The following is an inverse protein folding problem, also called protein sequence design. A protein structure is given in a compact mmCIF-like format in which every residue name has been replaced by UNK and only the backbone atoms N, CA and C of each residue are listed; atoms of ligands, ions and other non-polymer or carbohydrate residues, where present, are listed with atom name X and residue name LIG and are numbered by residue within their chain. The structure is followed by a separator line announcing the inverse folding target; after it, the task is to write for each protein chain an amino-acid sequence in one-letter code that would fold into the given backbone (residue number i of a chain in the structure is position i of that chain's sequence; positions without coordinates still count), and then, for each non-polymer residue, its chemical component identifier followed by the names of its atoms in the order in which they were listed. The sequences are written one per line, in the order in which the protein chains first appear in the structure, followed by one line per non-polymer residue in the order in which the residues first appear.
data_IF_103368314129
#
_entry.id   IF_103368314129
#
_cell.length_a   1.000
_cell.length_b   1.000
_cell.length_c   1.000
_cell.angle_alpha   90.00
_cell.angle_beta   90.00
_cell.angle_gamma   90.00
#
_symmetry.space_group_name_H-M   'P 1'
#
loop_
_entity.id
_entity.type
_entity.pdbx_description
1 polymer ?
#
# COMPACT_ATOMS: atom_id res chain seq x y z
N UNK A 1 16.77 -18.21 1.94
CA UNK A 1 15.40 -18.57 0.83
C UNK A 1 14.46 -18.07 2.01
N UNK A 2 13.69 -16.75 1.47
CA UNK A 2 12.59 -16.51 2.85
C UNK A 2 11.54 -16.93 1.84
N UNK A 3 10.16 -17.46 2.67
CA UNK A 3 8.77 -17.73 1.90
C UNK A 3 7.90 -16.78 2.63
N UNK A 4 6.85 -16.55 1.98
CA UNK A 4 5.59 -15.09 1.93
C UNK A 4 4.43 -15.81 1.33
N UNK A 5 3.35 -15.30 1.95
CA UNK A 5 1.82 -15.70 0.87
C UNK A 5 1.76 -14.55 0.37
N UNK A 6 2.96 -13.41 0.31
CA UNK A 6 2.53 -12.03 -0.31
C UNK A 6 3.85 -11.07 -0.42
N UNK A 7 4.26 -11.19 -1.44
CA UNK A 7 5.52 -9.54 -1.34
C UNK A 7 4.87 -8.29 -2.45
N UNK A 8 5.25 -7.18 -1.87
CA UNK A 8 4.54 -5.99 -2.11
C UNK A 8 5.95 -5.32 -2.69
N UNK A 9 5.95 -4.66 -3.65
CA UNK A 9 6.50 -3.91 -4.12
C UNK A 9 6.80 -2.53 -4.32
N UNK A 10 7.25 -1.78 -3.49
CA UNK A 10 7.32 -0.29 -3.39
C UNK A 10 6.55 0.00 -1.77
N UNK A 11 7.34 0.70 -1.15
CA UNK A 11 6.68 0.99 0.31
C UNK A 11 5.73 2.60 0.20
N UNK A 12 5.33 2.48 -1.09
CA UNK A 12 4.47 4.20 -0.94
C UNK A 12 3.14 3.80 -0.16
N UNK A 13 2.32 4.44 -0.74
CA UNK A 13 0.68 4.80 0.29
C UNK A 13 -0.13 3.41 -0.49
N UNK A 14 0.03 3.09 -1.69
CA UNK A 14 -0.81 1.91 -2.13
C UNK A 14 -0.34 0.51 -1.26
N UNK A 15 0.73 0.22 -1.20
CA UNK A 15 2.13 -1.01 -0.77
C UNK A 15 1.91 -1.03 0.20
N UNK A 16 1.61 -0.26 1.08
CA UNK A 16 1.74 0.11 2.91
C UNK A 16 0.34 -0.10 3.01
N UNK A 17 -0.79 0.35 2.40
CA UNK A 17 -2.13 0.48 2.77
C UNK A 17 -2.56 -1.35 2.36
N UNK A 18 -2.34 -1.90 1.29
CA UNK A 18 -1.93 -3.40 0.46
C UNK A 18 -1.34 -3.99 1.60
N UNK A 19 -0.06 -3.88 2.04
CA UNK A 19 0.56 -4.74 3.38
C UNK A 19 -0.15 -4.98 4.72
N UNK A 20 -0.79 -3.65 4.92
CA UNK A 20 -1.73 -3.50 6.55
C UNK A 20 -2.36 -4.49 6.35
N UNK A 21 -3.55 -4.44 5.27
CA UNK A 21 -4.93 -4.85 5.04
C UNK A 21 -4.24 -6.86 4.66
N UNK A 22 -3.53 -7.22 3.93
CA UNK A 22 -3.61 -8.52 3.23
C UNK A 22 -2.85 -9.26 4.90
N UNK A 23 -1.62 -8.53 6.13
CA UNK A 23 -0.90 -8.62 6.91
C UNK A 23 -2.23 -9.24 7.76
N UNK A 24 -3.08 -8.23 8.36
CA UNK A 24 -4.26 -8.09 9.23
C UNK A 24 -5.67 -9.77 8.99
N UNK A 25 -5.61 -9.62 7.25
CA UNK A 25 -5.92 -10.82 7.02
C UNK A 25 -5.54 -12.23 7.58
N UNK A 26 -4.14 -12.60 7.81
CA UNK A 26 -3.71 -13.40 8.55
C UNK A 26 -2.54 -13.96 7.24
N UNK A 27 -2.52 -13.26 6.39
CA UNK A 27 -1.06 -13.53 5.39
C UNK A 27 -0.11 -13.13 6.19
N UNK A 28 1.08 -13.85 5.55
CA UNK A 28 2.66 -14.08 5.77
C UNK A 28 3.04 -12.85 4.80
N UNK A 29 2.59 -11.37 5.04
CA UNK A 29 3.54 -10.30 3.58
C UNK A 29 4.95 -10.20 3.84
N UNK A 30 5.41 -9.87 2.71
CA UNK A 30 6.76 -8.82 2.74
C UNK A 30 6.85 -7.95 1.86
N UNK A 31 6.85 -6.55 2.85
CA UNK A 31 6.74 -5.07 2.23
C UNK A 31 8.37 -4.57 2.01
N UNK A 32 8.60 -4.40 0.68
CA UNK A 32 10.07 -4.54 -0.10
C UNK A 32 10.00 -2.76 -0.52
N UNK A 33 11.22 -2.25 -0.26
CA UNK A 33 11.10 -0.48 -0.75
C UNK A 33 13.04 -0.78 -1.34
N UNK A 34 13.23 0.19 -2.26
CA UNK A 34 14.99 0.44 -2.90
C UNK A 34 15.04 1.64 -1.85
N UNK A 35 14.01 2.63 -1.84
CA UNK A 35 14.44 3.99 -1.39
C UNK A 35 14.51 3.89 0.37
N UNK A 36 15.63 4.41 0.74
CA UNK A 36 15.38 4.68 2.15
C UNK A 36 14.56 5.32 3.41
N UNK A 37 14.13 5.76 2.39
CA UNK A 37 12.74 6.66 2.84
C UNK A 37 10.95 5.94 2.96
N UNK A 38 10.52 5.49 3.48
CA UNK A 38 9.21 4.73 2.91
C UNK A 38 8.56 6.52 2.51
N UNK A 39 7.38 6.13 2.03
CA UNK A 39 6.11 6.51 1.83
C UNK A 39 6.27 8.64 1.36
N UNK A 40 7.52 8.75 0.11
CA UNK A 40 8.35 9.98 0.21
C UNK A 40 7.33 10.70 -0.64
N UNK A 41 6.49 10.04 -1.71
CA UNK A 41 5.59 10.95 -1.92
C UNK A 41 4.63 11.56 -1.21
N UNK A 42 4.05 10.51 -0.22
CA UNK A 42 2.99 11.38 0.88
C UNK A 42 3.48 12.25 1.92
N UNK A 43 4.72 12.49 1.91
CA UNK A 43 5.51 12.85 2.93
C UNK A 43 5.62 14.72 1.80
N UNK A 44 6.45 13.97 0.85
CA UNK A 44 5.69 16.16 0.35
C UNK A 44 4.48 16.69 -0.40
N UNK A 45 3.88 15.51 -0.74
CA UNK A 45 2.17 15.92 -0.74
C UNK A 45 1.27 16.65 -0.40
N UNK A 46 0.73 17.79 -0.96
CA UNK A 46 0.40 19.00 -0.05
C UNK A 46 0.83 19.80 0.59
N UNK A 47 1.87 20.03 0.29
CA UNK A 47 3.29 20.63 1.08
C UNK A 47 3.45 20.38 2.28
N UNK A 48 3.69 19.01 2.20
CA UNK A 48 4.29 18.17 3.59
C UNK A 48 2.77 18.46 4.72
N UNK A 49 1.28 18.27 4.67
CA UNK A 49 0.62 17.57 4.96
C UNK A 49 -0.04 17.23 4.38
N UNK A 50 -0.50 16.46 3.83
CA UNK A 50 -0.73 14.96 3.08
C UNK A 50 -2.28 15.50 2.15
N UNK A 51 -2.23 15.84 1.28
CA UNK A 51 -3.78 15.43 0.63
C UNK A 51 -3.92 14.10 0.63
N UNK A 52 -4.60 13.45 1.57
CA UNK A 52 -4.55 12.10 1.45
C UNK A 52 -6.19 11.73 0.65
N UNK A 53 -7.15 12.51 0.71
CA UNK A 53 -8.39 12.22 -0.18
C UNK A 53 -9.04 13.03 -0.54
N UNK A 54 -10.29 13.12 -1.00
CA UNK A 54 -11.57 14.41 -1.38
C UNK A 54 -12.70 13.41 -1.37
N UNK A 55 -13.79 14.35 -0.03
CA UNK A 55 -14.68 13.75 0.17
C UNK A 55 -16.32 13.52 -1.41
N UNK A 56 -15.56 14.63 -2.73
CA UNK A 56 -16.38 14.23 -3.61
C UNK A 56 -15.84 13.53 -4.80
N UNK A 57 -15.04 12.30 -4.50
CA UNK A 57 -14.43 11.44 -5.28
C UNK A 57 -15.47 10.41 -5.86
N UNK A 58 -15.74 10.00 -6.84
CA UNK A 58 -16.33 9.61 -7.55
C UNK A 58 -15.65 8.56 -8.54
N UNK A 59 -16.03 7.55 -9.32
CA UNK A 59 -15.36 7.39 -10.39
C UNK A 59 -15.11 8.01 -11.69
N UNK A 60 -16.09 9.21 -12.01
CA UNK A 60 -16.37 10.26 -13.16
C UNK A 60 -14.87 11.08 -12.92
N UNK A 61 -14.38 11.23 -11.63
CA UNK A 61 -13.43 11.80 -11.34
C UNK A 61 -11.71 11.32 -12.25
N UNK A 62 -11.84 9.91 -12.15
CA UNK A 62 -11.07 9.14 -13.48
C UNK A 62 -10.94 8.84 -14.50
N UNK A 63 -10.01 9.90 -15.13
CA UNK A 63 -9.45 9.82 -16.90
C UNK A 63 -8.71 8.73 -17.21
N UNK A 64 -9.54 7.56 -17.78
CA UNK A 64 -8.80 6.71 -18.41
C UNK A 64 -9.33 6.20 -19.51
N UNK A 65 -8.45 5.52 -20.49
CA UNK A 65 -8.95 5.19 -21.04
C UNK A 65 -10.26 3.85 -20.92
N UNK A 66 -9.83 2.97 -19.57
CA UNK A 66 -11.05 2.25 -18.84
C UNK A 66 -11.58 2.98 -17.96
N UNK A 67 -12.77 3.61 -18.37
CA UNK A 67 -13.73 4.57 -17.20
C UNK A 67 -14.24 3.66 -16.02
N UNK A 68 -14.40 2.39 -16.35
CA UNK A 68 -14.75 1.81 -15.33
C UNK A 68 -13.96 0.77 -14.31
N UNK A 69 -12.65 1.23 -14.55
CA UNK A 69 -11.70 0.34 -14.04
C UNK A 69 -11.50 0.41 -12.60
N UNK A 70 -12.24 1.76 -11.92
CA UNK A 70 -12.11 1.96 -10.70
C UNK A 70 -13.04 1.63 -9.82
N UNK A 71 -14.25 1.58 -10.86
CA UNK A 71 -15.49 1.50 -9.98
C UNK A 71 -15.52 0.59 -8.87
N UNK A 72 -14.91 -0.73 -9.15
CA UNK A 72 -15.00 -2.22 -7.81
C UNK A 72 -14.05 -1.64 -6.63
N UNK A 73 -13.27 -1.26 -6.71
CA UNK A 73 -12.64 -0.39 -5.86
C UNK A 73 -12.96 0.63 -5.04
N UNK A 74 -13.45 1.53 -5.74
CA UNK A 74 -14.27 2.57 -5.18
C UNK A 74 -15.29 2.16 -4.32
N UNK A 75 -16.06 1.28 -5.09
CA UNK A 75 -17.30 1.39 -4.13
C UNK A 75 -16.79 -0.01 -3.28
N UNK A 76 -15.89 -0.37 -2.88
CA UNK A 76 -15.75 -1.42 -1.83
C UNK A 76 -14.78 -0.26 -0.70
N UNK A 77 -14.33 0.38 -0.86
CA UNK A 77 -13.10 1.40 0.32
C UNK A 77 -13.24 2.76 -0.85
N UNK A 78 -14.12 3.12 0.21
CA UNK A 78 -14.49 5.37 -0.21
C UNK A 78 -13.86 6.03 0.93
N UNK A 79 -13.99 7.37 0.07
CA UNK A 79 -13.02 8.47 0.78
C UNK A 79 -13.93 8.18 2.23
N UNK A 80 -14.76 7.99 2.58
CA UNK A 80 -15.37 8.09 4.00
C UNK A 80 -14.73 7.22 4.97
N UNK A 81 -14.34 5.62 4.34
CA UNK A 81 -13.64 4.77 5.25
C UNK A 81 -12.11 4.99 5.30
N UNK A 82 -11.44 5.94 4.43
CA UNK A 82 -10.20 6.18 4.60
C UNK A 82 -10.33 7.35 5.97
N UNK A 83 -11.43 8.29 5.72
CA UNK A 83 -11.50 9.28 6.60
C UNK A 83 -11.30 8.10 8.07
N UNK A 84 -12.55 7.25 8.45
CA UNK A 84 -12.71 6.32 9.52
C UNK A 84 -11.62 5.88 10.17
N UNK A 85 -10.16 5.05 9.33
CA UNK A 85 -8.96 5.10 9.59
C UNK A 85 -8.21 6.26 10.42
N UNK A 86 -8.70 7.97 9.82
CA UNK A 86 -7.83 8.90 10.15
C UNK A 86 -8.08 8.99 11.85
N UNK A 87 -9.66 8.36 11.67
CA UNK A 87 -10.32 9.28 13.10
C UNK A 87 -10.25 8.24 14.06
N UNK A 88 -9.73 6.27 13.11
CA UNK A 88 -9.13 5.17 14.58
C UNK A 88 -7.70 5.22 15.05
N UNK A 89 -6.78 6.47 14.63
CA UNK A 89 -5.89 7.08 14.91
C UNK A 89 -5.64 8.24 15.40
N UNK A 90 -6.88 9.01 15.42
CA UNK A 90 -6.57 9.98 16.47
C UNK A 90 -6.18 11.27 15.87
N UNK A 91 -6.07 10.96 14.11
CA UNK A 91 -5.07 11.90 13.09
C UNK A 91 -6.23 13.34 12.59
N UNK A 92 -6.09 14.39 13.22
CA UNK A 92 -6.60 16.08 12.94
C UNK A 92 -6.28 15.93 11.46
N UNK A 93 -7.29 16.61 11.10
CA UNK A 93 -7.44 17.15 9.63
C UNK A 93 -8.37 18.06 9.38
N UNK A 94 -8.16 18.66 8.22
CA UNK A 94 -9.41 20.35 7.54
C UNK A 94 -9.80 19.94 6.18
N UNK A 95 -10.48 20.35 5.46
CA UNK A 95 -10.79 20.62 4.38
C UNK A 95 -10.51 22.18 3.89
N UNK A 96 -9.70 21.71 3.01
CA UNK A 96 -8.84 23.09 2.14
C UNK A 96 -10.19 23.48 1.60
N UNK A 97 -10.43 23.16 0.21
CA UNK A 97 -11.20 23.75 -0.54
C UNK A 97 -11.57 22.56 -1.58
N UNK A 98 -12.82 22.48 -2.47
CA UNK A 98 -13.89 21.51 -3.08
C UNK A 98 -13.12 19.61 -2.31
N UNK A 99 -14.11 19.74 -1.42
CA UNK A 99 -13.49 18.07 -0.91
C UNK A 99 -12.28 17.91 -0.42
N UNK A 100 -11.12 18.33 -0.80
CA UNK A 100 -10.28 17.62 -0.57
C UNK A 100 -9.47 17.99 0.99
N UNK A 101 -9.22 16.51 1.42
CA UNK A 101 -8.44 16.71 2.86
C UNK A 101 -7.16 16.78 3.41
N UNK A 102 -6.98 17.32 4.54
CA UNK A 102 -5.15 17.66 4.52
C UNK A 102 -5.06 17.20 6.38
N UNK A 103 -3.82 16.82 6.55
CA UNK A 103 -3.81 16.69 7.76
C UNK A 103 -3.20 18.12 8.35
N UNK A 104 -3.80 18.35 9.61
CA UNK A 104 -3.52 18.97 10.35
C UNK A 104 -2.15 20.16 10.74
N UNK A 105 -1.25 18.51 11.12
CA UNK A 105 0.01 18.49 11.63
C UNK A 105 0.80 18.26 10.45
N UNK A 106 0.87 17.04 10.05
CA UNK A 106 2.20 16.66 8.95
C UNK A 106 1.73 15.52 8.72
N UNK A 107 2.09 15.10 7.17
CA UNK A 107 2.07 14.03 6.30
C UNK A 107 2.84 12.71 7.07
N UNK A 108 3.70 12.97 7.79
CA UNK A 108 4.16 12.11 8.94
C UNK A 108 2.83 11.60 9.60
N UNK A 109 1.73 12.08 10.38
CA UNK A 109 0.95 11.08 10.51
C UNK A 109 0.15 10.27 9.77
N UNK A 110 0.08 10.26 8.52
CA UNK A 110 -0.68 8.94 7.54
C UNK A 110 0.46 8.13 7.34
N UNK A 111 1.88 8.72 7.46
CA UNK A 111 2.80 7.56 7.40
C UNK A 111 3.01 6.76 9.02
N UNK A 112 3.03 7.32 9.44
CA UNK A 112 2.80 6.36 10.47
C UNK A 112 1.85 5.99 11.37
N UNK A 113 0.10 6.04 10.36
CA UNK A 113 -0.92 5.34 10.54
C UNK A 113 -0.49 4.26 9.88
N UNK A 114 -0.26 4.41 8.52
CA UNK A 114 -0.14 3.04 7.52
C UNK A 114 0.60 2.23 8.21
N UNK A 115 2.08 2.68 8.76
CA UNK A 115 3.01 1.61 9.68
C UNK A 115 2.61 0.73 10.44
N UNK A 116 1.72 1.76 11.42
CA UNK A 116 1.19 1.24 12.16
C UNK A 116 0.47 -0.38 11.93
N UNK A 117 -0.60 0.28 10.80
CA UNK A 117 -1.45 -0.91 10.31
C UNK A 117 -0.62 -2.14 9.55
N UNK A 118 0.78 -1.78 9.00
CA UNK A 118 1.44 -2.78 8.81
C UNK A 118 1.72 -3.71 10.03
N UNK A 119 2.34 -3.37 11.44
CA UNK A 119 2.93 -3.83 12.36
C UNK A 119 2.09 -4.54 12.72
N UNK A 120 0.33 -4.19 12.98
CA UNK A 120 -0.97 -4.84 13.46
C UNK A 120 -1.10 -6.03 12.70
N UNK A 121 -1.06 -5.85 11.11
CA UNK A 121 -0.83 -6.90 10.16
C UNK A 121 0.53 -8.14 10.52
N UNK A 122 1.56 -7.65 11.46
CA UNK A 122 2.81 -8.46 11.72
C UNK A 122 3.25 -8.72 10.23
N UNK A 123 3.23 -7.43 9.23
CA UNK A 123 4.54 -7.05 7.79
C UNK A 123 5.60 -7.36 8.05
N UNK A 124 6.44 -8.01 7.52
CA UNK A 124 7.95 -8.39 7.06
C UNK A 124 8.30 -6.98 6.40
N UNK A 125 9.51 -6.02 6.56
CA UNK A 125 9.45 -4.74 5.97
C UNK A 125 11.25 -5.12 5.81
N UNK A 126 11.06 -4.47 4.23
CA UNK A 126 12.67 -5.05 3.85
C UNK A 126 12.85 -3.31 3.13
N UNK A 127 13.84 -2.78 3.79
CA UNK A 127 13.91 -1.13 2.97
C UNK A 127 15.29 -0.85 4.16
N UNK A 128 15.89 -0.09 2.71
CA UNK A 128 16.47 -0.04 1.48
C UNK A 128 16.44 -1.72 1.56
N UNK A 129 15.99 -2.42 -0.09
CA UNK A 129 15.93 -3.80 -0.73
C UNK A 129 16.00 -3.20 -1.93
N UNK A 130 16.54 -3.73 -2.52
CA UNK A 130 16.86 -3.91 -4.04
C UNK A 130 16.59 -5.38 -4.97
N UNK A 131 15.30 -5.04 -5.91
CA UNK A 131 15.23 -6.28 -6.48
C UNK A 131 15.74 -6.05 -7.83
N UNK A 132 17.22 -7.66 -8.19
CA UNK A 132 17.11 -7.53 -9.43
C UNK A 132 16.65 -8.48 -10.12
N UNK A 133 15.62 -9.41 -10.02
CA UNK A 133 15.04 -9.94 -10.89
C UNK A 133 13.32 -10.76 -10.54
N UNK A 134 12.35 -10.89 -11.24
CA UNK A 134 11.19 -11.64 -10.44
C UNK A 134 10.94 -12.40 -11.96
N UNK A 135 10.94 -14.11 -11.30
CA UNK A 135 10.59 -15.32 -12.45
C UNK A 135 9.10 -15.75 -11.68
N UNK A 136 8.40 -15.90 -13.11
CA UNK A 136 7.19 -16.44 -12.45
C UNK A 136 7.44 -18.01 -12.98
N UNK A 137 6.79 -19.07 -12.17
CA UNK A 137 6.68 -20.29 -12.63
C UNK A 137 5.39 -21.02 -12.19
N UNK A 138 4.67 -21.34 -13.82
CA UNK A 138 3.36 -21.77 -13.72
C UNK A 138 3.62 -23.13 -12.86
N UNK A 139 2.57 -23.69 -12.67
CA UNK A 139 2.08 -25.41 -12.13
C UNK A 139 1.86 -25.84 -13.36
N UNK A 140 2.54 -27.11 -13.17
CA UNK A 140 3.20 -28.11 -14.39
C UNK A 140 1.36 -28.53 -14.31
N UNK A 141 0.72 -28.71 -15.71
CA UNK A 141 -0.77 -29.56 -15.62
C UNK A 141 -0.54 -30.83 -15.11
N UNK A 142 0.62 -31.42 -14.94
CA UNK A 142 0.87 -33.09 -14.18
C UNK A 142 0.89 -32.76 -12.68
N UNK A 143 1.98 -31.51 -12.37
CA UNK A 143 2.68 -31.64 -11.04
C UNK A 143 1.82 -31.01 -9.79
N UNK A 144 2.43 -31.41 -8.94
CA UNK A 144 1.67 -31.42 -7.39
C UNK A 144 2.12 -29.54 -6.94
N UNK A 145 3.13 -29.17 -7.77
CA UNK A 145 3.66 -27.40 -7.70
C UNK A 145 2.79 -26.82 -7.78
N UNK A 146 2.43 -25.62 -7.00
CA UNK A 146 1.07 -24.58 -7.14
C UNK A 146 2.49 -23.44 -7.99
N UNK A 147 1.69 -22.83 -9.02
CA UNK A 147 2.49 -21.51 -9.34
C UNK A 147 2.87 -20.48 -7.83
N UNK A 148 3.99 -19.69 -8.73
CA UNK A 148 4.78 -19.57 -7.74
C UNK A 148 5.36 -18.23 -8.57
N UNK A 149 6.37 -17.23 -7.88
CA UNK A 149 6.99 -16.52 -7.65
C UNK A 149 8.47 -16.40 -7.34
N UNK A 150 9.45 -16.51 -7.63
CA UNK A 150 10.98 -16.58 -7.75
C UNK A 150 11.39 -15.31 -7.42
N UNK A 151 11.41 -14.27 -6.29
CA UNK A 151 12.32 -12.97 -6.70
C UNK A 151 13.78 -12.29 -6.30
N UNK A 152 14.34 -12.03 -6.42
CA UNK A 152 15.95 -12.13 -6.26
C UNK A 152 16.25 -10.65 -6.05
N UNK A 153 16.88 -10.79 -4.70
CA UNK A 153 17.31 -9.59 -3.96
C UNK A 153 18.57 -9.45 -3.72
N UNK A 154 18.88 -7.92 -3.63
CA UNK A 154 20.31 -7.72 -2.46
C UNK A 154 20.10 -8.51 -1.15
N UNK A 155 18.91 -9.07 -0.22
CA UNK A 155 18.78 -9.76 0.90
C UNK A 155 18.80 -10.86 0.36
N UNK A 156 18.48 -11.88 -0.43
CA UNK A 156 18.64 -13.33 -0.74
C UNK A 156 17.31 -13.27 -1.62
N UNK A 157 17.19 -14.58 -1.81
CA UNK A 157 15.77 -14.80 -2.55
C UNK A 157 14.13 -15.15 -1.81
N UNK A 158 13.60 -14.58 -2.55
CA UNK A 158 12.15 -14.88 -1.76
C UNK A 158 11.38 -15.15 -3.09
N UNK A 159 10.12 -16.18 -2.17
CA UNK A 159 9.39 -17.13 -2.82
C UNK A 159 7.88 -16.60 -2.21
N UNK A 160 7.15 -16.59 -3.13
CA UNK A 160 5.35 -16.01 -3.12
C UNK A 160 4.70 -16.72 -4.20
#
# INVERSE_FOLDING_TARGET
MHNFDVTIIGAGAAGLFCAGVAGQLGLKVLLVDHSEKVAEKIRISGGGRCNFTNQGTTPANFISENPRFCRSALSRYTPRDFVALLEKHNIAFHEKHKGQLFCDRSAEDIINMLLAECAAGNVTHWQPCSLKSIRFSASSPHGTSASSYEIDSDRGVIHC
#
